data_IF_196557516026
#
_entry.id   IF_196557516026
#
_cell.length_a   1.000
_cell.length_b   1.000
_cell.length_c   1.000
_cell.angle_alpha   90.00
_cell.angle_beta   90.00
_cell.angle_gamma   90.00
#
_symmetry.space_group_name_H-M   'P 1'
#
loop_
_entity.id
_entity.type
_entity.pdbx_description
1 polymer ?
#
# COMPACT_ATOMS: atom_id res chain seq x y z
N UNK A 1 8.65 2.93 12.51
CA UNK A 1 8.20 1.08 12.88
C UNK A 1 7.47 1.12 13.49
N UNK A 2 7.92 0.98 14.91
CA UNK A 2 6.76 0.37 16.27
C UNK A 2 5.65 1.44 16.35
N UNK A 3 5.35 2.29 16.19
CA UNK A 3 4.20 3.64 15.56
C UNK A 3 3.54 3.33 15.42
N UNK A 4 3.84 2.92 13.65
CA UNK A 4 3.32 1.91 12.72
C UNK A 4 2.23 0.86 12.92
N UNK A 5 3.28 -0.23 13.90
CA UNK A 5 2.41 -0.95 14.11
C UNK A 5 1.03 -0.94 14.80
N UNK A 6 1.78 0.07 16.32
CA UNK A 6 0.83 0.72 17.06
C UNK A 6 -0.38 1.18 16.21
N UNK A 7 -0.43 2.48 15.74
CA UNK A 7 -1.72 2.72 14.52
C UNK A 7 -2.42 1.52 13.88
N UNK A 8 -1.60 0.98 13.13
CA UNK A 8 -2.65 -0.39 12.46
C UNK A 8 -3.12 -1.41 13.92
N UNK A 9 -2.57 -1.38 15.01
CA UNK A 9 -3.40 -2.47 16.18
C UNK A 9 -4.83 -1.38 16.12
N UNK A 10 -4.66 -0.57 16.31
CA UNK A 10 -5.98 0.43 16.86
C UNK A 10 -6.50 0.40 16.08
N UNK A 11 -6.66 0.30 14.31
CA UNK A 11 -7.33 0.35 13.56
C UNK A 11 -8.12 -1.50 13.19
N UNK A 12 -7.51 -1.96 13.99
CA UNK A 12 -7.49 -3.28 13.39
C UNK A 12 -9.01 -3.94 13.55
N UNK A 13 -9.78 -4.32 12.43
CA UNK A 13 -11.24 -4.63 12.62
C UNK A 13 -12.54 -3.45 12.30
N UNK A 14 -12.03 -2.09 12.18
CA UNK A 14 -12.12 -0.72 12.11
C UNK A 14 -12.80 -0.49 10.87
N UNK A 15 -13.99 -0.65 10.76
CA UNK A 15 -14.81 -0.73 9.43
C UNK A 15 -14.88 0.52 8.82
N UNK A 16 -14.86 1.36 9.76
CA UNK A 16 -14.62 2.87 9.35
C UNK A 16 -13.48 3.93 9.49
N UNK A 17 -12.12 3.18 8.75
CA UNK A 17 -10.84 3.39 8.94
C UNK A 17 -10.95 3.87 7.67
N UNK A 18 -10.14 5.10 7.71
CA UNK A 18 -10.20 6.19 6.48
C UNK A 18 -8.90 5.54 5.67
N UNK A 19 -8.74 6.27 4.14
CA UNK A 19 -7.65 6.00 3.14
C UNK A 19 -5.98 6.96 3.76
N UNK A 20 -6.65 7.89 4.47
CA UNK A 20 -5.57 9.06 5.53
C UNK A 20 -5.36 8.24 6.63
N UNK A 21 -5.73 7.51 7.24
CA UNK A 21 -5.67 6.35 8.40
C UNK A 21 -4.52 4.95 7.84
N UNK A 22 -4.99 4.86 6.71
CA UNK A 22 -3.94 3.75 5.66
C UNK A 22 -3.06 4.05 5.23
N UNK A 23 -3.01 5.43 4.98
CA UNK A 23 -1.48 5.79 4.67
C UNK A 23 -0.70 6.43 5.48
N UNK A 24 -1.51 6.90 6.42
CA UNK A 24 -0.37 7.30 7.84
C UNK A 24 0.02 5.70 8.55
N UNK A 25 -0.21 4.39 8.47
CA UNK A 25 -0.06 3.39 8.78
C UNK A 25 1.41 2.95 8.20
N UNK A 26 1.06 3.14 6.90
CA UNK A 26 2.18 2.90 5.61
C UNK A 26 3.33 3.28 5.81
N UNK A 27 2.96 4.90 5.91
CA UNK A 27 4.31 6.08 6.10
C UNK A 27 4.95 5.26 7.53
N UNK A 28 4.60 5.17 8.55
CA UNK A 28 5.33 4.80 9.75
C UNK A 28 5.88 3.34 10.02
N UNK A 29 5.12 2.78 9.27
CA UNK A 29 5.03 0.88 9.77
C UNK A 29 6.36 0.86 8.49
N UNK A 30 6.07 1.49 7.38
CA UNK A 30 7.24 0.82 5.89
C UNK A 30 7.94 1.87 4.96
N UNK A 31 7.24 2.72 4.90
CA UNK A 31 7.98 4.05 4.27
C UNK A 31 9.13 4.80 5.07
N UNK A 32 9.17 4.96 6.19
CA UNK A 32 9.53 5.62 6.82
C UNK A 32 11.25 4.96 6.62
N UNK A 33 11.57 3.78 7.13
CA UNK A 33 12.63 3.38 6.98
C UNK A 33 13.24 3.62 5.71
N UNK A 34 12.71 3.30 4.83
CA UNK A 34 12.90 3.83 3.09
C UNK A 34 13.35 4.93 3.14
N UNK A 35 12.55 5.89 3.62
CA UNK A 35 12.85 7.00 3.55
C UNK A 35 14.42 7.69 4.29
N UNK A 36 14.65 6.97 5.07
CA UNK A 36 15.55 7.46 6.16
C UNK A 36 17.26 7.09 5.75
N UNK A 37 16.84 5.81 4.89
CA UNK A 37 17.83 5.19 4.39
C UNK A 37 18.22 6.04 2.64
N UNK A 38 17.46 6.60 2.16
CA UNK A 38 17.33 8.01 1.16
C UNK A 38 18.19 8.73 1.63
N UNK A 39 17.87 9.46 2.33
CA UNK A 39 18.35 10.50 3.31
C UNK A 39 19.37 10.88 3.11
N UNK A 40 19.62 9.40 4.33
CA UNK A 40 20.80 9.34 4.84
C UNK A 40 22.41 8.69 3.61
N UNK A 41 21.55 8.33 2.39
CA UNK A 41 22.67 8.56 1.33
C UNK A 41 22.97 9.95 0.55
N UNK A 42 21.97 10.61 1.08
CA UNK A 42 22.37 12.38 0.79
C UNK A 42 23.05 12.70 1.78
N UNK A 43 22.84 12.88 2.93
CA UNK A 43 23.80 13.19 3.55
C UNK A 43 25.29 13.03 3.96
N UNK A 44 25.29 11.33 3.19
CA UNK A 44 26.97 10.90 3.08
C UNK A 44 27.51 11.48 1.79
N UNK A 45 26.62 11.95 0.87
CA UNK A 45 27.13 12.49 -0.48
C UNK A 45 27.47 13.69 0.31
N UNK A 46 27.79 14.30 0.73
CA UNK A 46 27.19 15.77 1.14
C UNK A 46 26.23 16.73 0.16
N UNK A 47 25.41 16.36 -0.09
CA UNK A 47 24.20 16.72 -0.95
C UNK A 47 23.55 17.94 -0.11
N UNK A 48 22.82 19.65 -0.95
CA UNK A 48 22.69 20.17 -0.26
C UNK A 48 20.83 19.59 0.19
N UNK A 49 20.01 20.64 1.22
CA UNK A 49 19.45 20.01 2.38
C UNK A 49 17.85 19.80 0.89
N UNK A 50 17.59 20.50 0.02
CA UNK A 50 16.93 20.72 -1.10
C UNK A 50 16.79 19.11 -1.84
N UNK A 51 18.35 18.22 -2.10
CA UNK A 51 18.31 17.35 -2.69
C UNK A 51 17.92 16.17 -1.64
N UNK A 52 18.50 16.17 -0.10
CA UNK A 52 18.35 15.59 0.67
C UNK A 52 16.98 15.23 1.25
N UNK A 53 15.99 16.30 1.14
CA UNK A 53 14.38 16.48 1.22
C UNK A 53 13.70 15.63 0.08
N UNK A 54 14.52 15.62 -0.93
CA UNK A 54 13.77 14.95 -2.36
C UNK A 54 13.92 13.56 -2.48
N UNK A 55 15.48 13.12 -1.80
CA UNK A 55 15.12 11.81 -1.95
C UNK A 55 14.90 10.99 -0.81
N UNK A 56 14.92 11.78 0.60
CA UNK A 56 13.72 11.12 1.55
C UNK A 56 12.43 11.53 0.89
N UNK A 57 11.80 11.96 0.75
CA UNK A 57 10.21 11.92 -0.36
C UNK A 57 10.30 10.49 -1.35
N UNK A 58 11.64 10.91 -2.30
CA UNK A 58 11.35 9.80 -3.21
C UNK A 58 11.23 8.22 -2.23
N UNK A 59 11.89 7.82 -1.41
CA UNK A 59 11.96 6.80 -0.97
C UNK A 59 10.66 6.48 0.47
N UNK A 60 10.37 7.83 0.84
CA UNK A 60 8.61 7.71 1.59
C UNK A 60 7.51 6.80 0.27
N UNK A 61 7.93 7.93 -0.58
CA UNK A 61 6.91 7.35 -1.67
C UNK A 61 7.11 5.85 -2.51
N UNK A 62 7.98 5.67 -2.56
CA UNK A 62 8.47 4.21 -2.85
C UNK A 62 8.35 3.34 -1.82
N UNK A 63 8.84 3.37 -0.76
CA UNK A 63 8.09 2.88 0.51
C UNK A 63 6.44 2.40 0.42
N UNK A 64 5.96 3.36 0.25
CA UNK A 64 4.58 3.65 0.36
C UNK A 64 3.59 2.70 -0.62
N UNK A 65 4.38 2.63 -1.95
CA UNK A 65 3.83 2.09 -3.11
C UNK A 65 4.16 0.94 -2.80
N UNK A 66 5.37 0.08 -2.49
CA UNK A 66 5.26 -0.96 -1.97
C UNK A 66 4.89 -1.75 -1.15
N UNK A 67 4.20 -0.88 0.03
CA UNK A 67 3.45 -1.79 0.60
C UNK A 67 1.58 -2.04 0.17
N UNK A 68 1.06 -0.22 -0.14
CA UNK A 68 0.17 -1.12 -0.99
C UNK A 68 0.04 -2.66 -2.27
N UNK A 69 1.50 -1.83 -2.78
CA UNK A 69 1.12 -3.52 -4.24
C UNK A 69 1.63 -5.41 -2.66
N UNK A 70 2.14 -4.83 -1.90
CA UNK A 70 2.12 -5.99 -0.91
C UNK A 70 0.73 -6.31 -0.39
N UNK A 71 -0.22 -5.23 -0.18
CA UNK A 71 -1.19 -5.56 0.34
C UNK A 71 -2.43 -5.67 -0.87
N UNK A 72 -2.23 -5.43 -1.96
CA UNK A 72 -3.17 -5.77 -3.08
C UNK A 72 -3.19 -7.52 -3.47
N UNK A 73 -1.44 -7.43 -3.41
CA UNK A 73 -1.46 -9.19 -3.78
C UNK A 73 -1.91 -10.32 -3.13
N UNK A 74 -2.30 -9.43 -1.37
CA UNK A 74 -3.12 -10.52 -0.70
C UNK A 74 -4.19 -11.32 -1.14
N UNK A 75 -4.96 -10.29 -2.47
CA UNK A 75 -6.23 -10.51 -2.82
C UNK A 75 -5.94 -11.42 -4.16
N UNK A 76 -4.88 -11.40 -4.65
CA UNK A 76 -4.63 -11.61 -5.71
C UNK A 76 -4.48 -12.83 -6.19
N UNK A 77 -3.98 -13.87 -5.22
CA UNK A 77 -3.39 -15.32 -4.90
C UNK A 77 -4.18 -16.18 -5.98
N UNK A 78 -3.58 -16.72 -6.75
CA UNK A 78 -4.61 -18.19 -7.42
C UNK A 78 -5.51 -19.18 -6.79
N UNK A 79 -6.55 -18.99 -7.50
CA UNK A 79 -7.65 -20.25 -7.06
C UNK A 79 -7.04 -21.56 -6.41
N UNK A 80 -5.98 -21.62 -7.18
CA UNK A 80 -5.23 -23.48 -6.97
C UNK A 80 -4.47 -23.32 -5.72
N UNK A 81 -4.21 -22.35 -5.16
CA UNK A 81 -3.75 -21.90 -3.93
C UNK A 81 -4.69 -21.63 -2.67
N UNK A 82 -5.83 -21.66 -2.47
CA UNK A 82 -7.39 -20.57 -1.89
C UNK A 82 -7.06 -21.41 -0.31
N UNK A 83 -6.16 -21.95 -0.09
CA UNK A 83 -6.42 -22.78 1.25
C UNK A 83 -5.31 -22.12 2.52
N UNK A 84 -4.43 -21.60 1.78
CA UNK A 84 -3.46 -20.94 2.95
C UNK A 84 -3.11 -19.52 2.77
N UNK A 85 -2.96 -18.67 1.75
CA UNK A 85 -2.13 -17.15 1.52
C UNK A 85 -3.28 -16.24 1.36
N UNK A 86 -4.49 -16.92 0.40
CA UNK A 86 -5.39 -15.56 0.41
C UNK A 86 -5.98 -14.67 1.73
N UNK A 87 -6.31 -13.87 1.49
CA UNK A 87 -6.66 -13.03 2.62
C UNK A 87 -6.12 -12.98 3.85
N UNK A 88 -4.72 -13.33 4.33
CA UNK A 88 -4.71 -13.02 5.06
C UNK A 88 -4.43 -12.15 6.36
N UNK A 89 -4.10 -11.09 5.83
CA UNK A 89 -4.64 -9.55 6.26
C UNK A 89 -5.49 -9.56 6.57
N UNK A 90 -6.49 -10.11 5.93
CA UNK A 90 -7.93 -9.63 6.29
C UNK A 90 -8.24 -10.47 7.54
N UNK A 91 -7.55 -12.19 7.53
CA UNK A 91 -7.83 -12.80 8.67
C UNK A 91 -7.04 -12.47 10.46
N UNK A 92 -6.70 -11.63 9.60
CA UNK A 92 -5.97 -10.63 11.12
C UNK A 92 -6.45 -9.49 11.37
N UNK A 93 -7.40 -9.80 10.54
CA UNK A 93 -8.12 -8.30 10.87
C UNK A 93 -7.57 -6.97 10.19
N UNK A 94 -6.76 -7.05 9.59
CA UNK A 94 -6.37 -5.87 8.89
C UNK A 94 -6.97 -5.16 8.10
N UNK A 95 -7.26 -4.36 7.55
CA UNK A 95 -8.57 -3.28 6.66
C UNK A 95 -7.54 -2.39 6.09
N UNK A 96 -7.36 -3.21 4.68
CA UNK A 96 -6.25 -2.29 3.47
C UNK A 96 -6.72 -1.53 2.39
N UNK A 97 -6.31 -0.83 1.54
CA UNK A 97 -6.78 0.12 0.70
C UNK A 97 -7.97 -0.74 -0.18
N UNK A 98 -7.98 -1.95 -0.66
CA UNK A 98 -8.20 -2.32 -1.36
C UNK A 98 -9.90 -2.48 -0.81
N UNK A 99 -9.82 -2.92 0.29
CA UNK A 99 -11.19 -2.96 1.40
C UNK A 99 -11.66 -1.83 1.59
N UNK A 100 -11.01 -0.46 2.30
CA UNK A 100 -11.69 0.52 1.75
C UNK A 100 -12.02 1.12 0.90
N UNK A 101 -11.76 0.96 -0.12
CA UNK A 101 -12.15 1.54 -1.43
C UNK A 101 -13.33 0.76 -1.78
N UNK A 102 -13.13 -0.28 -1.50
CA UNK A 102 -14.64 -1.18 -1.60
C UNK A 102 -15.91 -0.43 -0.46
N UNK A 103 -15.83 -0.46 0.43
CA UNK A 103 -16.56 -0.17 1.07
C UNK A 103 -16.58 1.70 0.64
N UNK A 104 -15.74 2.50 0.35
CA UNK A 104 -16.26 3.50 -0.47
C UNK A 104 -17.56 3.75 -1.91
N UNK A 105 -17.30 2.61 -2.06
CA UNK A 105 -17.69 2.40 -3.69
C UNK A 105 -18.93 1.73 -3.81
N UNK A 106 -19.01 0.53 -2.95
CA UNK A 106 -20.17 -0.46 -2.68
C UNK A 106 -21.76 0.15 -2.80
N UNK A 107 -22.90 0.06 -2.96
CA UNK A 107 -23.99 0.42 -2.65
C UNK A 107 -24.26 0.14 -1.14
N UNK A 108 -25.53 1.07 -0.83
CA UNK A 108 -25.57 0.74 1.43
C UNK A 108 -25.48 -0.62 1.43
N UNK A 109 -26.38 -1.47 0.70
CA UNK A 109 -26.63 -2.96 1.35
C UNK A 109 -25.41 -3.84 1.17
N UNK A 110 -24.80 -3.79 0.15
CA UNK A 110 -23.41 -4.64 0.13
C UNK A 110 -22.44 -3.78 0.84
N UNK A 111 -22.43 -2.67 1.32
CA UNK A 111 -21.72 -1.48 2.23
C UNK A 111 -22.04 -2.32 3.62
N UNK A 112 -23.25 -2.50 4.02
CA UNK A 112 -23.56 -3.01 5.24
C UNK A 112 -23.47 -4.96 5.14
N UNK A 113 -23.35 -5.28 4.65
CA UNK A 113 -22.84 -7.02 3.96
C UNK A 113 -21.54 -6.75 4.53
N UNK A 114 -20.62 -6.01 4.03
CA UNK A 114 -19.19 -5.75 3.95
C UNK A 114 -18.64 -5.83 5.95
N UNK A 115 -19.67 -4.65 6.05
CA UNK A 115 -19.42 -4.51 7.54
C UNK A 115 -19.77 -5.14 8.38
N UNK A 116 -20.50 -6.23 8.36
CA UNK A 116 -20.75 -7.25 9.13
C UNK A 116 -20.17 -8.36 8.97
N UNK A 117 -19.21 -8.65 7.75
CA UNK A 117 -17.70 -9.61 7.49
C UNK A 117 -16.72 -9.33 7.97
N UNK A 118 -16.73 -7.82 8.41
CA UNK A 118 -15.37 -7.61 9.06
C UNK A 118 -15.71 -7.96 10.81
N UNK A 119 -17.07 -7.35 11.23
CA UNK A 119 -17.18 -7.76 12.52
C UNK A 119 -17.43 -9.07 13.39
N UNK A 120 -17.90 -10.06 11.63
CA UNK A 120 -17.76 -11.65 12.22
C UNK A 120 -16.83 -11.86 12.65
N UNK A 121 -15.63 -11.37 11.81
CA UNK A 121 -14.08 -12.07 11.47
C UNK A 121 -14.38 -13.13 10.36
N UNK A 122 -13.83 -12.53 9.50
CA UNK A 122 -13.69 -13.16 7.73
C UNK A 122 -13.44 -14.41 7.46
N UNK A 123 -14.88 -15.30 7.31
CA UNK A 123 -15.10 -16.51 7.32
C UNK A 123 -14.64 -16.91 5.74
N UNK A 124 -14.40 -17.91 5.08
CA UNK A 124 -14.50 -18.46 3.97
C UNK A 124 -15.21 -17.91 2.33
N UNK A 125 -16.67 -17.95 3.55
CA UNK A 125 -17.79 -17.21 2.87
C UNK A 125 -17.72 -15.89 2.44
N UNK A 126 -17.50 -14.68 3.64
CA UNK A 126 -17.81 -13.65 3.52
C UNK A 126 -16.18 -13.43 2.36
N UNK A 127 -14.99 -13.84 2.77
CA UNK A 127 -14.11 -13.53 1.61
C UNK A 127 -14.15 -13.78 0.10
N UNK A 128 -14.93 -14.85 -0.41
CA UNK A 128 -15.21 -15.00 -1.40
C UNK A 128 -16.22 -14.26 -2.23
N UNK A 129 -17.26 -13.80 -1.06
CA UNK A 129 -17.89 -12.14 -1.10
C UNK A 129 -17.29 -10.95 -1.80
N UNK A 130 -16.45 -10.40 -0.66
CA UNK A 130 -15.55 -9.35 -0.97
C UNK A 130 -14.71 -9.32 -2.47
N UNK A 131 -14.80 -10.84 -2.59
CA UNK A 131 -13.48 -10.68 -3.81
C UNK A 131 -14.51 -10.39 -4.62
N UNK A 132 -15.61 -11.13 -5.25
CA UNK A 132 -16.86 -10.69 -5.98
C UNK A 132 -16.86 -9.48 -5.97
N UNK A 133 -16.99 -8.65 -4.93
CA UNK A 133 -17.35 -7.08 -5.34
C UNK A 133 -16.38 -6.50 -5.51
N UNK A 134 -14.67 -7.12 -4.87
CA UNK A 134 -13.66 -6.37 -5.92
C UNK A 134 -13.79 -6.50 -7.02
N UNK A 135 -13.57 -7.65 -7.50
CA UNK A 135 -14.14 -7.36 -9.39
C UNK A 135 -15.68 -6.78 -10.14
N UNK A 136 -16.75 -6.90 -8.87
CA UNK A 136 -17.90 -5.94 -9.58
C UNK A 136 -17.45 -4.66 -9.65
N UNK A 137 -16.82 -4.21 -8.65
CA UNK A 137 -16.39 -2.63 -8.65
C UNK A 137 -14.80 -2.32 -9.01
N UNK A 138 -14.52 -3.54 -9.81
CA UNK A 138 -12.84 -2.98 -10.44
C UNK A 138 -11.84 -2.60 -9.22
N UNK A 139 -11.63 -2.82 -8.23
CA UNK A 139 -11.29 -2.34 -6.47
C UNK A 139 -9.80 -2.75 -7.09
N UNK A 140 -9.19 -4.06 -7.12
CA UNK A 140 -7.94 -3.95 -7.23
C UNK A 140 -7.30 -3.07 -8.59
N UNK A 141 -8.03 -3.01 -9.63
CA UNK A 141 -7.33 -1.74 -10.55
C UNK A 141 -7.60 -0.83 -10.04
N UNK A 142 -8.41 0.20 -9.46
CA UNK A 142 -8.05 1.37 -8.77
C UNK A 142 -6.61 1.04 -7.71
N UNK A 143 -7.02 0.16 -6.85
CA UNK A 143 -5.93 0.30 -5.81
C UNK A 143 -4.60 0.45 -6.52
N UNK A 144 -3.90 -0.35 -7.47
CA UNK A 144 -3.19 -0.26 -8.78
C UNK A 144 -2.88 0.82 -9.45
N UNK A 145 -3.72 1.36 -9.56
CA UNK A 145 -2.98 2.81 -9.77
C UNK A 145 -3.08 4.13 -8.94
N UNK A 146 -3.55 3.52 -7.73
CA UNK A 146 -2.95 4.69 -6.84
C UNK A 146 -1.72 4.55 -6.06
N UNK A 147 -1.12 2.85 -6.66
CA UNK A 147 0.56 3.25 -6.12
C UNK A 147 0.88 3.49 -7.68
N UNK A 148 0.52 3.37 -8.77
CA UNK A 148 1.51 3.31 -10.20
C UNK A 148 1.32 5.12 -9.91
N UNK A 149 0.36 6.05 -9.46
CA UNK A 149 0.38 6.89 -8.91
C UNK A 149 2.11 7.56 -8.17
N UNK A 150 1.68 6.91 -7.15
CA UNK A 150 2.83 7.47 -5.95
C UNK A 150 3.98 6.61 -6.68
N UNK A 151 4.30 6.04 -7.40
CA UNK A 151 5.88 5.82 -8.04
C UNK A 151 6.00 6.97 -9.09
N UNK A 152 4.93 7.34 -10.17
CA UNK A 152 5.28 8.56 -10.76
C UNK A 152 5.94 9.76 -9.96
N UNK A 153 4.88 9.94 -8.83
CA UNK A 153 5.53 10.86 -8.41
C UNK A 153 6.48 11.29 -7.03
N UNK A 154 7.32 9.54 -6.82
CA UNK A 154 8.41 9.74 -6.64
C UNK A 154 9.45 9.95 -7.72
N UNK A 155 9.61 9.41 -8.91
CA UNK A 155 9.99 9.40 -9.90
C UNK A 155 10.55 11.37 -10.52
N UNK A 156 9.11 12.21 -9.95
CA UNK A 156 9.21 13.43 -10.30
C UNK A 156 10.27 13.94 -9.27
N UNK A 157 10.30 13.36 -7.87
CA UNK A 157 11.42 13.95 -7.12
C UNK A 157 12.80 14.18 -7.35
N UNK A 158 12.91 13.15 -8.30
CA UNK A 158 14.45 13.42 -8.72
C UNK A 158 14.72 13.85 -9.69
N UNK A 159 14.23 14.63 -10.17
CA UNK A 159 13.92 15.93 -11.49
C UNK A 159 14.96 16.71 -11.19
N UNK A 160 15.72 16.78 -9.59
CA UNK A 160 16.26 17.83 -9.04
C UNK A 160 17.80 17.19 -9.23
N UNK A 161 17.93 15.83 -9.86
CA UNK A 161 19.49 15.20 -10.08
C UNK A 161 19.39 15.13 -11.50
N UNK A 162 20.99 15.08 -12.10
CA UNK A 162 21.28 15.11 -13.14
C UNK A 162 20.96 13.87 -13.87
N UNK A 163 21.24 13.37 -15.01
CA UNK A 163 20.86 11.89 -15.61
C UNK A 163 21.60 11.14 -15.11
N UNK A 164 22.44 9.85 -14.65
CA UNK A 164 23.28 9.04 -14.35
C UNK A 164 22.96 7.44 -14.00
N UNK A 165 23.70 6.73 -13.87
CA UNK A 165 23.57 5.44 -13.70
C UNK A 165 22.66 5.00 -12.48
N UNK A 166 23.18 6.15 -11.56
CA UNK A 166 22.62 5.90 -10.30
C UNK A 166 21.06 6.21 -9.92
N UNK A 167 20.73 7.57 -10.46
CA UNK A 167 19.08 7.72 -11.08
C UNK A 167 18.60 6.94 -11.61
N UNK A 168 18.94 6.34 -12.67
CA UNK A 168 18.35 5.12 -13.72
C UNK A 168 18.48 3.52 -12.97
N UNK A 169 19.11 3.70 -11.62
CA UNK A 169 19.20 2.04 -10.98
C UNK A 169 17.86 2.67 -9.62
N UNK A 170 17.75 3.77 -8.95
CA UNK A 170 16.58 4.40 -8.71
C UNK A 170 15.17 4.05 -9.37
N UNK A 171 15.28 4.48 -10.51
CA UNK A 171 14.19 4.51 -10.92
C UNK A 171 13.78 3.05 -11.54
N UNK A 172 14.68 1.87 -11.94
CA UNK A 172 14.41 0.66 -12.12
C UNK A 172 14.43 0.36 -10.25
N UNK A 173 14.49 0.41 -9.27
CA UNK A 173 14.16 0.38 -8.02
C UNK A 173 12.58 0.44 -7.46
N UNK A 174 12.24 1.70 -8.34
CA UNK A 174 10.80 2.48 -7.89
C UNK A 174 9.57 1.52 -8.79
N UNK A 175 9.97 1.21 -10.25
CA UNK A 175 9.00 0.22 -11.29
C UNK A 175 9.42 -0.93 -10.42
N UNK A 176 10.45 -1.70 -9.55
CA UNK A 176 10.14 -2.97 -9.69
C UNK A 176 9.21 -3.35 -8.15
N UNK A 177 9.52 -1.87 -7.57
CA UNK A 177 8.34 -2.17 -6.33
C UNK A 177 7.46 -2.50 -6.62
N UNK A 178 6.36 -2.54 -7.78
CA UNK A 178 4.92 -2.42 -8.20
C UNK A 178 4.86 -3.61 -9.58
N UNK A 179 6.31 -4.14 -10.11
CA UNK A 179 6.01 -5.20 -10.66
C UNK A 179 5.68 -7.23 -10.08
N UNK A 180 6.04 -6.61 -9.30
CA UNK A 180 5.75 -7.74 -7.99
C UNK A 180 4.46 -8.37 -7.90
N UNK A 181 3.08 -7.50 -8.31
CA UNK A 181 1.74 -7.24 -8.31
C UNK A 181 1.46 -7.49 -10.06
N UNK A 182 2.00 -7.66 -11.15
CA UNK A 182 1.74 -7.81 -12.25
C UNK A 182 2.14 -8.90 -13.13
#
# INVERSE_FOLDING_TARGET
>A
MTEGELLQLSKTGDPDITEDDYLAIISAKTAALISAACRIGAILGSLPEEKENALAMFGKKVGMAFQMADDILDYMADEGELGKRLGKDLKEGKITLPLIYLLKKANPREKDEVRKIIQDGFKKSGLMKILRLFKKYNIIKISLMKADHLIANAKAELSLFPDSPAKNALFRIADYSLSRSK
#
